data_IF_886171504698
#
_entry.id   IF_886171504698
#
_cell.length_a   1.000
_cell.length_b   1.000
_cell.length_c   1.000
_cell.angle_alpha   90.00
_cell.angle_beta   90.00
_cell.angle_gamma   90.00
#
_symmetry.space_group_name_H-M   'P 1'
#
loop_
_entity.id
_entity.type
_entity.pdbx_description
1 polymer ?
#
# COMPACT_ATOMS: atom_id res chain seq x y z
N UNK A 1 1.89 -16.05 -8.29
CA UNK A 1 2.77 -15.06 -8.23
C UNK A 1 1.95 -13.56 -8.19
N UNK A 2 2.73 -12.94 -7.23
CA UNK A 2 2.47 -11.49 -6.47
C UNK A 2 2.67 -10.68 -7.56
N UNK A 3 0.66 -10.35 -7.69
CA UNK A 3 0.21 -8.80 -8.57
C UNK A 3 -0.32 -7.66 -7.70
N UNK A 4 -0.44 -6.67 -8.44
CA UNK A 4 -1.39 -5.04 -8.24
C UNK A 4 -2.40 -5.42 -8.45
N UNK A 5 -3.73 -6.40 -7.20
CA UNK A 5 -5.15 -6.27 -7.27
C UNK A 5 -5.61 -5.21 -7.36
N UNK A 6 -5.46 -3.61 -7.04
CA UNK A 6 -6.11 -2.77 -6.65
C UNK A 6 -4.68 -1.68 -6.60
N UNK A 7 -5.02 -0.10 -7.11
CA UNK A 7 -4.03 0.84 -7.61
C UNK A 7 -5.12 2.07 -6.53
N UNK A 8 -4.54 2.52 -5.70
CA UNK A 8 -5.28 3.87 -4.91
C UNK A 8 -4.28 4.96 -4.61
N UNK A 9 -4.55 6.27 -4.49
CA UNK A 9 -4.51 7.38 -4.00
C UNK A 9 -5.43 8.52 -3.65
N UNK A 10 -5.07 8.83 -2.43
CA UNK A 10 -5.56 9.54 -1.17
C UNK A 10 -5.94 11.03 -2.52
N UNK A 11 -7.32 11.55 -2.19
CA UNK A 11 -7.49 13.02 -3.22
C UNK A 11 -7.23 14.16 -2.23
N UNK A 12 -7.34 13.96 -0.74
CA UNK A 12 -6.96 14.89 0.37
C UNK A 12 -6.77 14.34 1.69
N UNK A 13 -5.69 14.91 2.20
CA UNK A 13 -5.49 14.80 3.67
C UNK A 13 -7.06 14.27 4.25
N UNK A 14 -6.79 13.24 4.98
CA UNK A 14 -8.05 13.10 6.20
C UNK A 14 -9.24 13.22 5.32
N UNK A 15 -9.63 12.65 4.19
CA UNK A 15 -10.93 12.48 3.24
C UNK A 15 -11.75 11.24 3.60
N UNK A 16 -10.78 10.36 4.59
CA UNK A 16 -11.30 9.27 4.69
C UNK A 16 -11.91 8.28 3.06
N UNK A 17 -11.36 8.46 2.55
CA UNK A 17 -11.43 7.77 0.91
C UNK A 17 -10.20 7.77 0.18
N UNK A 18 -10.66 6.83 -0.50
CA UNK A 18 -8.84 6.75 -1.74
C UNK A 18 -9.42 6.38 -2.85
N UNK A 19 -9.02 6.90 -3.97
CA UNK A 19 -9.43 6.91 -5.19
C UNK A 19 -8.95 5.91 -6.27
N UNK A 20 -9.46 5.29 -6.58
CA UNK A 20 -9.07 3.88 -7.31
C UNK A 20 -8.25 4.67 -8.80
N UNK A 21 -7.45 3.85 -8.98
CA UNK A 21 -6.34 4.08 -10.24
C UNK A 21 -6.19 3.05 -10.79
N UNK A 22 -6.07 3.06 -12.33
CA UNK A 22 -5.55 2.12 -13.28
C UNK A 22 -3.99 2.19 -13.91
N UNK A 23 -3.89 2.95 -13.13
CA UNK A 23 -2.16 3.18 -13.37
C UNK A 23 -1.88 4.70 -12.90
N UNK A 24 -0.45 4.97 -12.10
CA UNK A 24 -0.15 6.22 -11.62
C UNK A 24 1.62 5.78 -11.90
N UNK A 25 2.04 7.28 -11.76
CA UNK A 25 3.58 7.21 -11.54
C UNK A 25 4.16 7.24 -9.86
N UNK A 26 5.13 6.47 -9.72
CA UNK A 26 5.75 6.21 -8.73
C UNK A 26 6.95 7.37 -8.48
N UNK A 27 7.22 8.18 -7.37
CA UNK A 27 8.12 9.09 -8.00
C UNK A 27 8.78 8.84 -6.78
N UNK A 28 10.76 8.83 -7.50
CA UNK A 28 11.57 8.35 -6.29
C UNK A 28 11.75 9.44 -4.78
N UNK A 29 12.12 8.71 -3.85
CA UNK A 29 11.84 9.65 -2.92
C UNK A 29 10.28 10.23 -2.37
N UNK A 30 9.41 10.35 -3.00
CA UNK A 30 8.05 10.84 -2.42
C UNK A 30 7.11 10.38 -2.52
N UNK A 31 6.77 9.18 -3.04
CA UNK A 31 5.70 8.39 -3.62
C UNK A 31 4.87 8.61 -4.63
N UNK A 32 3.43 7.84 -4.40
CA UNK A 32 2.63 8.11 -5.85
C UNK A 32 2.38 8.97 -5.93
N UNK A 33 2.38 9.95 -7.16
CA UNK A 33 1.83 11.56 -8.09
C UNK A 33 0.45 11.66 -7.83
N UNK A 34 0.36 12.41 -7.14
CA UNK A 34 -1.17 13.14 -6.89
C UNK A 34 -1.75 12.20 -5.49
N UNK A 35 -1.17 11.40 -4.86
CA UNK A 35 -1.43 11.17 -3.69
C UNK A 35 -1.46 12.17 -2.37
N UNK A 36 -2.25 12.38 -1.66
CA UNK A 36 -2.61 13.50 -0.38
C UNK A 36 -1.29 12.89 0.63
N UNK A 37 -1.06 11.48 0.82
CA UNK A 37 -0.01 10.90 1.67
C UNK A 37 1.48 10.91 1.04
N UNK A 38 1.40 10.95 -0.36
CA UNK A 38 3.33 11.16 -0.65
C UNK A 38 3.56 11.95 0.05
N UNK A 39 4.73 11.99 0.76
CA UNK A 39 5.74 13.12 1.27
C UNK A 39 6.76 13.02 0.95
N UNK A 40 8.07 14.01 0.38
CA UNK A 40 9.33 13.69 0.64
C UNK A 40 10.15 13.19 1.66
N UNK A 41 11.40 12.49 1.51
CA UNK A 41 11.91 12.05 2.12
C UNK A 41 11.88 11.66 3.93
N UNK A 42 10.31 10.61 3.69
CA UNK A 42 10.08 9.90 4.95
C UNK A 42 10.20 8.25 4.56
N UNK A 43 9.98 7.39 5.35
CA UNK A 43 9.85 5.88 5.64
C UNK A 43 8.73 5.53 4.99
N UNK A 44 7.73 6.58 4.99
CA UNK A 44 6.07 6.53 4.84
C UNK A 44 5.51 7.04 3.29
N UNK A 45 5.59 6.46 2.88
CA UNK A 45 5.79 7.12 0.93
C UNK A 45 4.23 6.18 0.31
N UNK A 46 4.58 5.04 0.76
CA UNK A 46 3.43 4.12 0.15
C UNK A 46 2.84 2.89 1.30
N UNK A 47 2.10 2.51 1.26
CA UNK A 47 1.20 1.28 1.74
C UNK A 47 0.45 0.18 0.84
N UNK A 48 1.40 -1.23 1.43
CA UNK A 48 1.26 -2.46 0.90
C UNK A 48 0.19 -3.11 1.76
N UNK A 49 -0.68 -3.18 0.88
CA UNK A 49 -2.04 -4.28 1.88
C UNK A 49 -2.13 -5.79 1.06
N UNK A 50 -2.00 -6.78 1.73
CA UNK A 50 -2.73 -8.02 1.32
C UNK A 50 -4.40 -8.33 1.24
N UNK A 51 -4.68 -8.48 -0.13
CA UNK A 51 -5.54 -8.44 -0.46
C UNK A 51 -6.90 -9.64 0.01
N UNK A 52 -5.78 -10.79 0.68
CA UNK A 52 -6.26 -11.86 1.55
C UNK A 52 -6.96 -11.61 3.42
N UNK A 53 -5.93 -10.69 3.11
CA UNK A 53 -5.98 -10.27 4.77
C UNK A 53 -7.31 -9.36 4.72
N UNK A 54 -7.30 -8.47 4.11
CA UNK A 54 -8.89 -7.18 3.83
C UNK A 54 -10.03 -8.40 3.48
N UNK A 55 -10.20 -9.28 2.81
CA UNK A 55 -11.12 -10.37 2.29
C UNK A 55 -11.26 -11.38 3.29
N UNK A 56 -10.49 -11.56 4.39
CA UNK A 56 -10.73 -12.34 5.77
C UNK A 56 -11.36 -11.78 6.70
N UNK A 57 -11.00 -10.23 6.94
CA UNK A 57 -11.40 -9.37 7.38
C UNK A 57 -12.72 -8.80 7.21
N UNK A 58 -13.11 -9.18 6.12
CA UNK A 58 -14.33 -8.54 5.59
C UNK A 58 -14.46 -6.78 5.23
N UNK A 59 -13.45 -6.35 5.06
CA UNK A 59 -13.17 -4.81 4.21
C UNK A 59 -12.84 -4.78 2.33
N UNK A 60 -13.20 -3.73 2.47
CA UNK A 60 -13.07 -3.47 1.27
C UNK A 60 -11.89 -3.11 0.70
N UNK A 61 -11.29 -3.21 -0.25
CA UNK A 61 -10.15 -2.99 -0.97
C UNK A 61 -10.04 -1.46 -0.92
N UNK A 62 -9.19 -0.84 -0.97
CA UNK A 62 -8.90 0.62 -1.05
C UNK A 62 -9.36 1.08 0.78
N UNK A 63 -10.39 0.95 1.33
CA UNK A 63 -10.77 1.35 2.27
C UNK A 63 -10.05 1.35 3.74
N UNK A 64 -9.12 0.54 3.67
CA UNK A 64 -7.83 0.93 4.89
C UNK A 64 -6.56 2.12 4.62
N UNK A 65 -6.46 2.89 3.44
CA UNK A 65 -6.19 3.74 2.89
C UNK A 65 -4.52 3.11 2.13
N UNK A 66 -4.97 1.28 1.44
CA UNK A 66 -3.78 1.29 1.04
C UNK A 66 -3.67 1.58 -0.17
N UNK A 67 -2.15 2.16 -1.05
CA UNK A 67 -1.63 2.33 -1.90
C UNK A 67 -1.81 1.19 -3.14
N UNK A 68 -1.85 0.04 -2.63
CA UNK A 68 -1.12 -1.37 -3.73
C UNK A 68 -1.92 -2.65 -2.93
N UNK A 69 -3.54 -3.13 -3.29
CA UNK A 69 -3.84 -3.95 -2.51
C UNK A 69 -2.98 -5.39 -3.64
N UNK A 70 -2.58 -6.08 -2.91
CA UNK A 70 -1.07 -7.21 -3.27
C UNK A 70 -2.68 -8.50 -3.61
N UNK A 71 -2.40 -9.35 -4.47
CA UNK A 71 -2.93 -10.55 -4.30
C UNK A 71 -1.75 -11.79 -4.91
N UNK A 72 -1.51 -12.72 -4.14
CA UNK A 72 -0.75 -13.39 -4.26
C UNK A 72 0.52 -13.82 -3.71
N UNK A 73 0.31 -13.05 -2.76
CA UNK A 73 1.75 -12.72 -1.28
C UNK A 73 0.71 -12.18 -0.26
N UNK A 74 1.60 -12.61 0.89
CA UNK A 74 1.63 -11.77 2.38
C UNK A 74 2.32 -10.68 2.16
N UNK A 75 2.44 -9.58 2.43
CA UNK A 75 3.33 -8.52 2.20
C UNK A 75 4.00 -8.55 3.52
N UNK A 76 3.05 -8.65 5.29
CA UNK A 76 4.14 -8.87 6.16
C UNK A 76 5.27 -10.14 5.97
N UNK A 77 4.95 -10.80 5.00
CA UNK A 77 6.20 -11.54 4.84
C UNK A 77 7.23 -10.92 4.19
N UNK A 78 7.19 -9.71 3.76
CA UNK A 78 8.52 -9.28 2.96
C UNK A 78 9.45 -8.39 4.21
N UNK A 79 10.66 -8.35 4.36
CA UNK A 79 11.56 -8.36 5.59
C UNK A 79 11.45 -6.82 5.04
N UNK A 80 11.93 -5.98 6.18
CA UNK A 80 12.74 -4.16 6.14
C UNK A 80 13.73 -4.44 4.96
N UNK A 81 14.08 -3.89 4.28
CA UNK A 81 15.07 -3.40 3.30
C UNK A 81 14.74 -4.42 2.06
N UNK A 82 13.88 -5.14 2.19
CA UNK A 82 13.13 -6.22 1.14
C UNK A 82 13.05 -4.85 -0.51
N UNK A 83 13.54 -5.23 -1.65
CA UNK A 83 13.19 -4.22 -2.81
C UNK A 83 12.21 -5.17 -3.41
N UNK A 84 11.25 -4.55 -3.99
CA UNK A 84 9.74 -5.07 -4.79
C UNK A 84 10.03 -3.85 -6.39
N UNK A 85 9.80 -4.90 -7.31
CA UNK A 85 10.11 -4.31 -8.57
C UNK A 85 8.69 -4.34 -9.15
N UNK A 86 7.44 -3.79 -8.99
CA UNK A 86 6.14 -3.14 -10.34
C UNK A 86 6.70 -2.09 -10.88
N UNK A 87 5.91 -3.55 -12.32
CA UNK A 87 6.19 -1.91 -13.58
C UNK A 87 7.88 -1.76 -13.74
N UNK A 88 7.75 -0.38 -13.71
CA UNK A 88 8.91 0.22 -13.85
C UNK A 88 9.73 1.18 -12.59
N UNK A 89 8.93 0.79 -11.68
CA UNK A 89 9.03 1.47 -10.29
C UNK A 89 9.85 0.36 -9.55
N UNK A 90 10.84 0.66 -8.66
CA UNK A 90 11.45 0.56 -7.34
C UNK A 90 11.06 0.63 -6.06
N UNK A 91 10.50 -0.34 -5.34
CA UNK A 91 9.99 0.26 -3.67
C UNK A 91 10.86 -0.88 -3.05
N UNK A 92 11.57 -0.19 -1.58
CA UNK A 92 11.96 -0.75 -0.65
C UNK A 92 10.82 -0.60 0.70
N UNK A 93 10.86 -1.96 1.03
CA UNK A 93 9.69 -2.01 2.42
C UNK A 93 10.80 -1.26 3.48
N UNK A 94 10.10 -0.61 4.21
CA UNK A 94 10.75 0.46 5.34
C UNK A 94 10.26 -0.12 6.83
N UNK A 95 8.66 -0.57 7.20
CA UNK A 95 8.37 -0.87 8.14
C UNK A 95 7.05 -1.24 8.60
N UNK A 96 6.73 -1.97 9.01
CA UNK A 96 4.85 -2.58 9.53
C UNK A 96 4.33 -1.22 9.93
N UNK A 97 3.18 -1.33 9.20
CA UNK A 97 2.15 -0.57 9.30
C UNK A 97 1.38 -1.10 10.57
N UNK A 98 0.98 -0.34 11.61
CA UNK A 98 0.34 -1.05 12.68
C UNK A 98 -0.66 -0.61 12.62
N UNK A 99 -1.95 -1.11 12.49
CA UNK A 99 -3.05 -0.72 12.77
C UNK A 99 -3.51 0.13 13.78
N UNK A 100 -4.58 1.60 13.17
CA UNK A 100 -4.68 3.00 14.65
C UNK A 100 -6.12 2.58 14.41
N UNK A 101 -6.18 3.43 15.27
CA UNK A 101 -7.53 4.01 15.65
C UNK A 101 -8.57 4.39 14.67
N UNK A 102 -8.20 4.52 13.59
CA UNK A 102 -8.95 5.21 12.74
C UNK A 102 -9.53 4.25 11.73
N UNK A 103 -9.01 2.71 11.84
CA UNK A 103 -9.19 2.01 11.58
C UNK A 103 -11.03 1.28 11.65
N UNK A 104 -10.98 1.64 13.41
CA UNK A 104 -12.08 1.46 14.24
C UNK A 104 -13.22 2.59 13.87
N UNK A 105 -12.72 3.48 13.05
CA UNK A 105 -13.72 4.75 12.41
C UNK A 105 -14.74 4.31 10.80
N UNK A 106 -13.67 2.83 10.44
CA UNK A 106 -14.52 2.19 9.49
C UNK A 106 -15.53 1.43 9.75
N UNK A 107 -15.15 0.51 10.60
CA UNK A 107 -15.91 0.03 11.46
C UNK A 107 -15.60 -0.55 13.02
N UNK A 108 -16.04 -0.61 13.90
CA UNK A 108 -15.64 -1.17 15.22
C UNK A 108 -15.42 -2.33 15.34
N UNK A 109 -14.31 -2.50 16.24
CA UNK A 109 -13.12 -3.41 16.21
C UNK A 109 -12.13 -3.82 15.10
N UNK A 110 -12.10 -3.32 13.67
CA UNK A 110 -11.25 -3.58 12.87
C UNK A 110 -9.75 -2.89 13.48
N UNK A 111 -9.40 -2.11 14.13
CA UNK A 111 -8.25 -1.78 14.37
C UNK A 111 -7.78 -3.39 15.19
N UNK A 112 -7.66 -4.19 16.18
CA UNK A 112 -7.95 -5.01 16.46
C UNK A 112 -7.39 -6.24 15.78
N UNK A 113 -8.89 -6.26 14.62
CA UNK A 113 -8.90 -7.31 13.52
C UNK A 113 -7.52 -7.53 13.08
N UNK A 114 -7.11 -6.53 12.16
CA UNK A 114 -6.16 -5.81 11.51
C UNK A 114 -4.36 -5.95 12.39
N UNK A 115 -4.40 -6.21 13.68
CA UNK A 115 -3.27 -6.44 14.16
C UNK A 115 -2.71 -7.51 13.39
N UNK A 116 -1.14 -7.40 13.38
CA UNK A 116 -0.50 -8.07 12.31
C UNK A 116 -0.83 -8.20 10.58
N UNK A 117 -1.77 -7.39 10.24
CA UNK A 117 -2.63 -7.76 8.58
C UNK A 117 -2.85 -6.30 8.32
N UNK A 118 -2.31 -5.10 8.71
CA UNK A 118 -2.55 -4.19 8.00
C UNK A 118 -1.75 -3.74 6.97
N UNK A 119 -0.78 -4.04 6.84
CA UNK A 119 0.76 -3.87 5.78
C UNK A 119 1.99 -3.19 5.88
N UNK A 120 2.27 -3.30 5.48
CA UNK A 120 3.84 -2.88 5.39
C UNK A 120 4.14 -1.48 4.35
N UNK A 121 4.79 -0.36 5.18
CA UNK A 121 5.20 0.25 4.37
C UNK A 121 6.19 0.39 3.59
N UNK A 122 6.55 1.68 2.18
CA UNK A 122 7.93 1.62 1.98
C UNK A 122 7.33 3.11 1.14
N UNK A 123 8.92 3.35 0.48
CA UNK A 123 9.53 4.34 0.28
C UNK A 123 10.13 3.80 -1.58
N UNK A 124 9.94 4.63 -2.22
CA UNK A 124 10.24 4.36 -3.45
C UNK A 124 11.66 4.68 -3.27
N UNK A 125 12.31 3.62 -4.35
CA UNK A 125 13.80 3.51 -4.93
C UNK A 125 14.17 4.15 -6.28
N UNK A 126 13.32 3.88 -7.10
CA UNK A 126 13.64 4.44 -8.43
C UNK A 126 12.03 4.83 -9.17
N UNK A 127 11.54 5.66 -10.02
CA UNK A 127 10.64 6.89 -10.37
C UNK A 127 9.96 5.79 -11.32
N UNK A 128 8.74 5.50 -11.53
CA UNK A 128 8.54 4.24 -12.66
C UNK A 128 6.60 4.34 -13.01
N UNK A 129 6.40 4.07 -13.92
CA UNK A 129 5.00 3.94 -14.21
C UNK A 129 4.26 2.13 -13.21
N UNK A 130 3.37 2.55 -12.33
CA UNK A 130 3.07 1.33 -11.97
C UNK A 130 1.39 1.31 -12.32
N UNK A 131 0.99 -0.42 -12.66
CA UNK A 131 -0.86 -0.14 -13.12
C UNK A 131 -1.31 -1.64 -12.54
N UNK A 132 -2.30 -1.42 -12.37
CA UNK A 132 -3.49 -2.70 -11.64
C UNK A 132 -2.89 -3.55 -12.77
N UNK A 133 -2.97 -5.15 -12.07
CA UNK A 133 -2.27 -6.34 -13.09
C UNK A 133 -0.96 -6.44 -12.94
N UNK A 134 -0.26 -5.42 -12.79
CA UNK A 134 1.51 -5.66 -13.04
C UNK A 134 2.20 -6.90 -11.85
N UNK A 135 3.11 -7.76 -12.28
CA UNK A 135 3.54 -8.68 -11.64
C UNK A 135 4.34 -7.69 -10.79
N UNK A 136 4.45 -8.55 -8.97
CA UNK A 136 5.34 -8.17 -8.22
C UNK A 136 6.46 -8.83 -7.75
N UNK A 137 8.04 -8.38 -8.14
CA UNK A 137 8.92 -9.07 -8.47
C UNK A 137 9.83 -8.74 -6.72
N UNK A 138 10.25 -9.46 -6.13
CA UNK A 138 11.26 -9.53 -5.33
C UNK A 138 12.39 -9.89 -5.42
N UNK A 139 13.14 -8.04 -5.39
CA UNK A 139 14.29 -8.28 -6.16
C UNK A 139 15.74 -8.58 -5.08
#
# INVERSE_FOLDING_TARGET
>A
MARVAGLWTSPAKNSGRMDARDRVRALEGHGLEGCAHARAGTKRQVLFASAQHLDDVGVEHGRIRENFTVEGADVHEWPVGQQVRIGEALFEITMVCDPCSRMDEIRPGLQAELDGRRGMLALVVESGEVAVGDEIELV
#
